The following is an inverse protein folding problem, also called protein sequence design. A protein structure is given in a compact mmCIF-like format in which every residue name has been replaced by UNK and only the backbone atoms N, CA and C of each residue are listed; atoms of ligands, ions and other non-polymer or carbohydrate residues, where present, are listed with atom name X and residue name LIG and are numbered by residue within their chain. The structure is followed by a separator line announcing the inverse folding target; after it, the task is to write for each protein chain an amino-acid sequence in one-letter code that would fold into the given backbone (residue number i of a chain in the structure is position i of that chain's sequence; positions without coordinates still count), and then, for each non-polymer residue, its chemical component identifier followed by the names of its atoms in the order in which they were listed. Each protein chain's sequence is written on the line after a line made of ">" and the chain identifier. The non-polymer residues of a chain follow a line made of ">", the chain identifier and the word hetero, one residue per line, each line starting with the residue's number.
data_IF_473556758332
#
_entry.id   IF_473556758332
#
_cell.length_a   1.000
_cell.length_b   1.000
_cell.length_c   1.000
_cell.angle_alpha   90.00
_cell.angle_beta   90.00
_cell.angle_gamma   90.00
#
_symmetry.space_group_name_H-M   'P 1'
#
loop_
_entity.id
_entity.type
_entity.pdbx_description
1 polymer ?
#
# COMPACT_ATOMS: atom_id res chain seq x y z
N UNK A 1 -0.46 0.15 -3.31
CA UNK A 1 0.26 0.51 -1.97
C UNK A 1 2.28 0.18 -2.73
N UNK A 2 3.30 1.41 -2.58
CA UNK A 2 4.31 1.31 -2.99
C UNK A 2 5.15 1.51 -1.77
N UNK A 3 6.19 1.09 -1.70
CA UNK A 3 7.28 1.36 -1.03
C UNK A 3 8.39 0.23 -1.22
N UNK A 4 9.59 0.58 -0.31
CA UNK A 4 11.39 -0.05 -0.25
C UNK A 4 10.48 -1.87 0.69
N UNK A 5 11.36 -2.31 0.21
CA UNK A 5 11.67 -3.71 1.05
C UNK A 5 11.59 -3.52 2.14
N UNK A 6 10.59 -4.66 3.50
CA UNK A 6 10.69 -4.45 4.31
C UNK A 6 9.60 -2.60 5.06
N UNK A 7 9.05 -2.43 4.05
CA UNK A 7 8.57 -0.89 4.61
C UNK A 7 7.31 -0.96 4.93
N UNK A 8 6.51 -2.39 5.05
CA UNK A 8 5.14 -2.74 6.18
C UNK A 8 4.40 -2.71 4.96
N UNK A 9 4.24 -2.73 3.15
CA UNK A 9 3.54 -2.69 2.18
C UNK A 9 2.09 -4.12 2.43
N UNK A 10 2.46 -5.05 2.84
CA UNK A 10 1.69 -6.10 2.84
C UNK A 10 0.98 -5.93 4.42
N UNK A 11 1.73 -5.21 5.43
CA UNK A 11 0.99 -5.17 6.76
C UNK A 11 -0.38 -3.58 6.68
N UNK A 12 0.19 -3.10 5.69
CA UNK A 12 -0.82 -1.92 5.78
C UNK A 12 -2.14 -2.53 4.54
N UNK A 13 -1.69 -3.20 3.60
CA UNK A 13 -2.86 -3.98 2.64
C UNK A 13 -3.94 -4.59 3.67
N UNK A 14 -3.46 -5.35 4.57
CA UNK A 14 -4.06 -6.32 5.36
C UNK A 14 -4.56 -5.86 6.88
N UNK A 15 -4.32 -4.29 7.04
CA UNK A 15 -4.69 -3.99 8.22
C UNK A 15 -5.92 -3.07 7.13
N UNK A 16 -6.33 -2.57 5.84
CA UNK A 16 -7.45 -1.80 5.22
C UNK A 16 -8.37 -2.71 5.07
N UNK A 17 -7.65 -3.97 4.83
CA UNK A 17 -8.88 -5.29 4.61
C UNK A 17 -9.61 -5.79 5.98
N UNK A 18 -8.91 -6.02 6.87
CA UNK A 18 -9.45 -6.46 8.21
C UNK A 18 -10.56 -5.07 8.48
N UNK A 19 -10.20 -3.52 8.31
CA UNK A 19 -11.04 -3.13 8.50
C UNK A 19 -12.64 -2.67 7.78
N UNK A 20 -11.79 -2.96 6.43
CA UNK A 20 -13.54 -3.02 5.30
C UNK A 20 -14.46 -4.19 5.87
N UNK A 21 -13.83 -5.53 6.52
CA UNK A 21 -14.10 -6.80 6.80
C UNK A 21 -15.01 -6.59 8.17
N UNK A 22 -14.41 -5.81 9.04
CA UNK A 22 -14.81 -5.75 10.82
C UNK A 22 -15.75 -4.58 10.09
N UNK A 23 -15.79 -4.25 9.56
CA UNK A 23 -17.66 -2.42 9.39
C UNK A 23 -18.32 -3.46 8.70
N UNK A 24 -18.21 -4.12 7.54
CA UNK A 24 -19.31 -4.41 6.31
C UNK A 24 -19.85 -5.86 5.72
N UNK A 25 -19.30 -6.88 6.97
CA UNK A 25 -19.55 -8.31 6.40
C UNK A 25 -19.84 -8.74 5.29
N UNK A 26 -18.53 -8.12 4.91
CA UNK A 26 -18.02 -9.31 3.27
C UNK A 26 -17.36 -10.02 3.06
N UNK A 27 -17.60 -10.98 3.72
CA UNK A 27 -16.49 -11.96 3.74
C UNK A 27 -16.64 -12.62 2.22
N UNK A 28 -16.99 -12.45 1.32
CA UNK A 28 -16.88 -12.73 -0.21
C UNK A 28 -16.85 -11.87 -1.05
N UNK A 29 -16.77 -10.40 -0.72
CA UNK A 29 -16.22 -9.22 -1.10
C UNK A 29 -14.80 -8.97 -2.27
N UNK A 30 -13.89 -9.82 -1.81
CA UNK A 30 -12.17 -9.90 -2.03
C UNK A 30 -11.87 -11.12 -2.56
N UNK A 31 -11.52 -10.90 -4.22
CA UNK A 31 -11.00 -11.77 -4.63
C UNK A 31 -9.18 -11.49 -4.79
N UNK A 32 -8.65 -12.62 -4.61
CA UNK A 32 -6.95 -12.30 -4.07
C UNK A 32 -6.21 -12.79 -5.10
N UNK A 33 -5.52 -12.43 -4.85
CA UNK A 33 -3.87 -13.13 -5.84
C UNK A 33 -2.35 -12.52 -5.07
N UNK A 34 -2.54 -13.43 -4.58
CA UNK A 34 -0.81 -13.33 -3.60
C UNK A 34 0.25 -14.11 -3.87
N UNK A 35 1.33 -13.59 -3.75
CA UNK A 35 2.38 -13.93 -3.70
C UNK A 35 3.45 -14.12 -2.46
N UNK A 36 4.52 -15.33 -2.50
CA UNK A 36 4.98 -15.54 -1.23
C UNK A 36 6.15 -16.12 -1.64
N UNK A 37 7.00 -16.15 -0.52
CA UNK A 37 8.88 -16.76 -1.24
C UNK A 37 7.79 -18.15 -0.14
N UNK A 38 8.29 -19.22 -0.84
CA UNK A 38 8.88 -20.42 0.45
C UNK A 38 9.92 -20.66 1.01
N UNK A 39 9.78 -21.26 1.90
CA UNK A 39 11.10 -22.14 2.55
C UNK A 39 12.02 -22.46 1.84
N UNK A 40 11.97 -22.96 0.54
CA UNK A 40 12.51 -23.00 -0.43
C UNK A 40 13.04 -21.81 -1.33
N UNK A 41 14.43 -21.23 -2.11
CA UNK A 41 13.67 -19.93 -2.40
C UNK A 41 13.39 -19.84 -3.32
N UNK A 42 11.79 -20.29 -3.86
CA UNK A 42 11.04 -20.02 -4.92
C UNK A 42 10.38 -18.97 -4.35
N UNK A 43 9.92 -18.23 -5.26
CA UNK A 43 8.50 -17.48 -5.36
C UNK A 43 7.33 -18.16 -5.78
N UNK A 44 5.96 -18.37 -5.26
CA UNK A 44 4.66 -18.69 -5.75
C UNK A 44 4.10 -17.95 -5.50
N UNK A 45 2.58 -18.19 -6.37
CA UNK A 45 1.55 -17.54 -6.48
C UNK A 45 -0.01 -18.31 -6.26
N UNK A 46 -0.84 -17.72 -5.64
CA UNK A 46 -2.25 -18.38 -5.75
C UNK A 46 -3.56 -17.36 -5.70
N UNK A 47 -4.40 -18.18 -5.67
CA UNK A 47 -5.55 -17.61 -5.83
C UNK A 47 -6.98 -17.97 -5.39
N UNK A 48 -7.89 -17.47 -4.50
CA UNK A 48 -9.07 -17.89 -4.02
C UNK A 48 -10.00 -18.23 -4.54
N UNK A 49 -9.83 -17.78 -6.49
CA UNK A 49 -10.30 -17.77 -7.59
C UNK A 49 -10.52 -19.69 -7.78
N UNK A 50 -9.05 -19.74 -7.64
CA UNK A 50 -8.49 -21.51 -8.09
C UNK A 50 -8.61 -22.20 -7.19
N UNK A 51 -9.54 -23.21 -7.89
CA UNK A 51 -9.95 -24.13 -6.11
C UNK A 51 -9.12 -25.74 -6.58
N UNK A 52 -8.15 -25.28 -7.17
CA UNK A 52 -6.97 -26.69 -6.69
C UNK A 52 -6.68 -26.66 -5.40
N UNK A 53 -6.80 -25.84 -4.92
CA UNK A 53 -5.05 -25.81 -3.58
C UNK A 53 -3.91 -25.94 -3.75
N UNK A 54 -3.40 -25.52 -5.28
CA UNK A 54 -2.25 -25.05 -5.58
C UNK A 54 -1.53 -23.94 -5.24
N UNK A 55 -0.30 -24.26 -4.90
CA UNK A 55 0.63 -22.61 -5.32
C UNK A 55 1.36 -22.86 -6.40
N UNK A 56 1.66 -21.83 -7.36
CA UNK A 56 1.84 -22.17 -8.27
C UNK A 56 3.67 -21.28 -9.26
N UNK A 57 5.12 -21.85 -9.11
CA UNK A 57 6.25 -21.04 -9.18
C UNK A 57 6.11 -19.82 -10.00
N UNK A 58 6.36 -19.07 -9.95
CA UNK A 58 6.40 -17.97 -10.62
C UNK A 58 7.42 -17.30 -11.18
N UNK A 59 8.57 -17.62 -9.35
CA UNK A 59 10.27 -17.64 -9.58
C UNK A 59 10.94 -18.09 -8.98
N UNK A 60 12.33 -18.16 -9.81
CA UNK A 60 13.22 -19.03 -9.11
C UNK A 60 14.49 -18.36 -8.75
N UNK A 61 15.77 -19.02 -8.07
CA UNK A 61 16.48 -17.99 -8.16
C UNK A 61 17.62 -18.19 -9.65
N UNK A 62 18.50 -17.45 -9.55
CA UNK A 62 19.11 -17.42 -11.18
C UNK A 62 20.81 -18.38 -10.60
N UNK A 63 20.83 -19.53 -10.90
CA UNK A 63 22.19 -19.99 -10.87
C UNK A 63 23.36 -19.21 -10.99
N UNK A 64 23.69 -18.53 -10.21
CA UNK A 64 24.71 -17.99 -9.86
C UNK A 64 26.11 -18.97 -10.54
N UNK A 65 26.90 -18.22 -11.65
CA UNK A 65 27.73 -18.40 -11.96
C UNK A 65 28.77 -17.27 -11.14
N UNK A 66 30.27 -17.64 -10.55
CA UNK A 66 30.41 -17.20 -9.72
C UNK A 66 31.13 -15.74 -9.84
N UNK A 67 30.61 -15.11 -10.56
CA UNK A 67 31.00 -13.83 -11.14
C UNK A 67 30.04 -12.51 -10.24
N UNK A 68 30.71 -11.87 -9.25
CA UNK A 68 29.93 -11.06 -8.44
C UNK A 68 28.37 -10.72 -8.13
N UNK A 69 28.45 -10.68 -6.74
CA UNK A 69 26.95 -10.76 -6.58
C UNK A 69 26.58 -8.89 -6.33
N UNK A 70 26.07 -8.67 -7.84
CA UNK A 70 25.51 -7.10 -7.86
C UNK A 70 24.25 -7.45 -7.40
N UNK A 71 24.24 -6.16 -6.44
CA UNK A 71 22.74 -5.98 -5.41
C UNK A 71 21.41 -6.25 -6.56
N UNK A 72 21.14 -6.49 -6.63
CA UNK A 72 19.46 -6.90 -8.09
C UNK A 72 18.50 -7.37 -7.98
N UNK A 73 18.09 -8.24 -8.78
CA UNK A 73 16.58 -9.13 -9.37
C UNK A 73 17.70 -10.35 -9.20
N UNK A 74 17.69 -11.49 -8.01
CA UNK A 74 18.58 -12.13 -7.66
C UNK A 74 17.04 -13.65 -8.55
N UNK A 75 16.34 -13.63 -8.92
CA UNK A 75 15.13 -14.52 -9.33
C UNK A 75 14.92 -14.03 -11.05
N UNK A 76 14.89 -15.72 -11.80
CA UNK A 76 13.90 -15.82 -12.91
C UNK A 76 12.73 -15.96 -12.74
N UNK A 77 12.15 -15.06 -13.71
CA UNK A 77 10.73 -15.20 -14.10
C UNK A 77 9.98 -16.56 -14.63
N UNK A 78 9.02 -17.40 -14.21
CA UNK A 78 8.50 -19.05 -14.72
C UNK A 78 7.14 -18.62 -14.80
N UNK A 79 7.12 -17.61 -16.40
CA UNK A 79 5.56 -17.62 -16.57
C UNK A 79 4.27 -18.67 -16.45
N UNK A 80 4.58 -20.01 -16.54
CA UNK A 80 3.74 -20.78 -15.79
C UNK A 80 2.84 -20.66 -15.26
N UNK A 81 3.56 -20.11 -14.07
CA UNK A 81 2.53 -19.63 -13.05
C UNK A 81 1.71 -18.74 -12.97
N UNK A 82 2.54 -17.23 -13.85
CA UNK A 82 0.98 -16.58 -14.08
C UNK A 82 0.16 -17.21 -15.26
N UNK A 83 0.19 -17.93 -16.26
CA UNK A 83 -0.78 -18.62 -17.29
C UNK A 83 -1.97 -19.62 -16.22
N UNK A 84 -0.89 -20.21 -15.91
CA UNK A 84 -1.69 -21.06 -15.11
C UNK A 84 -2.61 -20.91 -13.89
N UNK A 85 -1.93 -20.16 -13.03
CA UNK A 85 -2.93 -19.25 -12.05
C UNK A 85 -3.58 -17.75 -12.36
N UNK A 86 -2.75 -16.43 -12.83
CA UNK A 86 -3.00 -15.32 -12.01
C UNK A 86 -3.95 -15.06 -13.60
N UNK A 87 -3.76 -15.65 -14.56
CA UNK A 87 -4.44 -15.04 -15.81
C UNK A 87 -6.02 -15.37 -15.65
N UNK A 88 -6.07 -16.70 -15.24
CA UNK A 88 -7.69 -17.23 -15.08
C UNK A 88 -8.46 -17.18 -13.70
N UNK A 89 -7.39 -16.56 -13.11
CA UNK A 89 -8.07 -15.93 -11.87
C UNK A 89 -8.44 -14.37 -11.77
N UNK A 90 -7.69 -13.83 -12.72
CA UNK A 90 -8.41 -12.55 -13.62
C UNK A 90 -9.63 -12.47 -14.06
N UNK A 91 -9.02 -13.41 -15.31
CA UNK A 91 -10.40 -13.40 -16.08
C UNK A 91 -11.63 -14.17 -15.42
N UNK A 92 -11.82 -15.21 -14.32
CA UNK A 92 -12.86 -15.23 -13.99
C UNK A 92 -13.22 -14.47 -13.24
N UNK A 93 -12.21 -13.72 -12.23
CA UNK A 93 -13.06 -12.11 -11.19
C UNK A 93 -13.69 -11.40 -12.43
N UNK A 94 -13.30 -11.06 -13.77
CA UNK A 94 -14.05 -9.93 -14.39
C UNK A 94 -14.93 -10.75 -15.24
N UNK A 95 -15.15 -12.12 -15.18
CA UNK A 95 -16.55 -12.43 -15.63
C UNK A 95 -17.97 -12.64 -14.01
N UNK A 96 -17.25 -12.85 -13.05
CA UNK A 96 -18.16 -13.21 -12.05
C UNK A 96 -18.73 -12.31 -11.42
N UNK A 97 -17.70 -11.31 -11.11
CA UNK A 97 -17.24 -10.81 -9.77
C UNK A 97 -17.28 -8.98 -9.97
N UNK A 98 -18.15 -8.54 -10.64
CA UNK A 98 -17.87 -7.21 -11.05
C UNK A 98 -17.91 -5.91 -10.04
N UNK A 99 -18.74 -6.03 -8.47
CA UNK A 99 -18.76 -5.47 -7.65
C UNK A 99 -17.76 -5.74 -6.40
N UNK A 100 -17.05 -6.72 -6.69
CA UNK A 100 -16.18 -7.48 -5.47
C UNK A 100 -14.68 -6.54 -5.99
N UNK A 101 -13.66 -6.31 -4.85
CA UNK A 101 -12.13 -6.16 -5.14
C UNK A 101 -11.48 -6.91 -5.60
N UNK A 102 -10.00 -7.02 -6.16
CA UNK A 102 -9.61 -7.39 -6.72
C UNK A 102 -7.98 -7.30 -5.96
N UNK A 103 -7.74 -8.20 -5.16
CA UNK A 103 -6.29 -7.84 -4.01
C UNK A 103 -5.37 -8.83 -4.97
N UNK A 104 -3.98 -7.56 -5.06
CA UNK A 104 -2.59 -8.14 -5.61
C UNK A 104 -2.12 -7.66 -4.26
N UNK A 105 -1.20 -8.75 -3.83
CA UNK A 105 0.28 -8.65 -3.06
C UNK A 105 1.38 -9.66 -3.71
N UNK A 106 2.32 -9.61 -4.19
CA UNK A 106 2.21 -8.21 -4.46
C UNK A 106 2.72 -8.10 -6.22
N UNK A 107 3.10 -6.95 -6.50
CA UNK A 107 3.44 -7.00 -7.99
C UNK A 107 4.85 -6.38 -8.22
N UNK A 108 5.90 -7.14 -8.90
CA UNK A 108 7.19 -6.59 -8.85
C UNK A 108 7.62 -7.18 -10.75
N UNK A 109 9.24 -7.07 -10.76
CA UNK A 109 9.92 -7.31 -11.60
C UNK A 109 9.78 -8.61 -12.41
N UNK A 110 9.05 -9.49 -11.44
CA UNK A 110 9.01 -11.00 -12.26
C UNK A 110 7.84 -11.36 -13.39
N UNK A 111 6.62 -10.17 -13.14
CA UNK A 111 6.22 -9.89 -13.59
C UNK A 111 6.07 -9.54 -15.25
N UNK A 112 7.46 -8.76 -15.68
CA UNK A 112 7.27 -7.81 -16.50
C UNK A 112 7.77 -8.81 -17.69
N UNK A 113 8.26 -9.97 -17.57
CA UNK A 113 8.74 -10.65 -19.15
C UNK A 113 7.45 -11.64 -19.44
N UNK A 114 6.17 -11.52 -18.64
CA UNK A 114 4.88 -12.55 -18.57
C UNK A 114 3.64 -11.54 -19.68
N UNK A 115 4.07 -11.47 -20.85
CA UNK A 115 3.22 -10.81 -21.93
C UNK A 115 1.81 -10.52 -21.42
N UNK A 116 0.91 -12.29 -21.76
CA UNK A 116 -0.12 -12.48 -21.16
C UNK A 116 -0.89 -12.09 -19.71
N UNK A 117 -0.12 -12.34 -19.04
CA UNK A 117 -0.35 -11.43 -17.45
C UNK A 117 -0.48 -10.31 -17.41
N UNK A 118 0.75 -9.18 -18.25
CA UNK A 118 0.24 -7.53 -18.24
C UNK A 118 -0.69 -7.23 -18.94
N UNK A 119 -0.89 -8.28 -19.90
CA UNK A 119 -2.30 -7.80 -20.51
C UNK A 119 -3.89 -8.11 -19.58
N UNK A 120 -3.97 -9.09 -18.83
CA UNK A 120 -4.84 -9.50 -18.09
C UNK A 120 -4.74 -8.35 -16.80
N UNK A 121 -3.24 -8.06 -16.45
CA UNK A 121 -3.84 -6.78 -15.75
C UNK A 121 -4.35 -5.44 -16.40
N UNK A 122 -3.63 -5.37 -17.14
CA UNK A 122 -4.44 -3.94 -17.92
C UNK A 122 -5.67 -4.42 -17.99
N UNK A 123 -6.29 -5.07 -18.52
CA UNK A 123 -8.16 -5.69 -18.36
C UNK A 123 -8.28 -5.52 -16.89
N UNK A 124 -7.89 -5.83 -16.23
CA UNK A 124 -8.13 -5.86 -14.77
C UNK A 124 -8.48 -4.46 -14.15
N UNK A 125 -7.43 -3.30 -14.53
CA UNK A 125 -7.73 -2.09 -14.04
C UNK A 125 -8.65 -1.23 -14.73
N UNK A 126 -9.20 -1.67 -16.00
CA UNK A 126 -9.66 -0.75 -16.96
C UNK A 126 -11.02 -1.21 -16.50
N UNK A 127 -11.49 -2.56 -15.61
CA UNK A 127 -12.96 -2.89 -15.30
C UNK A 127 -13.03 -3.65 -14.14
N UNK A 128 -12.28 -2.85 -13.55
CA UNK A 128 -12.63 -3.38 -11.57
C UNK A 128 -11.65 -2.39 -10.94
N UNK A 129 -12.65 -2.99 -9.39
CA UNK A 129 -11.85 -2.07 -8.74
C UNK A 129 -10.80 -2.91 -7.69
N UNK A 130 -9.07 -2.54 -7.54
CA UNK A 130 -8.21 -3.18 -7.43
C UNK A 130 -7.38 -2.57 -6.19
N UNK A 131 -7.23 -3.32 -5.12
CA UNK A 131 -5.92 -2.87 -4.23
C UNK A 131 -4.82 -3.57 -4.45
N UNK A 132 -3.74 -2.82 -4.85
CA UNK A 132 -2.18 -3.87 -5.34
C UNK A 132 -1.36 -3.09 -4.32
N UNK A 133 -0.19 -4.07 -4.07
CA UNK A 133 1.02 -3.67 -3.92
C UNK A 133 1.96 -4.05 -4.66
N UNK A 134 2.55 -2.89 -5.12
CA UNK A 134 3.52 -2.95 -6.05
C UNK A 134 5.15 -1.99 -5.71
N UNK A 135 5.80 -3.07 -5.97
CA UNK A 135 7.61 -3.19 -5.82
C UNK A 135 7.74 -1.46 -6.18
N UNK A 136 8.58 -0.61 -5.08
CA UNK A 136 9.06 0.13 -5.60
C UNK A 136 10.44 0.29 -6.96
N UNK A 137 10.12 -0.43 -7.78
CA UNK A 137 11.08 -0.62 -9.12
C UNK A 137 10.71 0.18 -10.16
N UNK A 138 11.57 0.59 -10.82
CA UNK A 138 11.47 1.22 -12.81
C UNK A 138 11.14 -0.04 -13.45
N UNK A 139 10.28 -0.49 -14.33
CA UNK A 139 10.06 -1.45 -15.10
C UNK A 139 8.98 -1.13 -15.73
N UNK A 140 9.26 -1.02 -17.06
CA UNK A 140 7.82 -0.69 -18.31
C UNK A 140 6.70 -0.49 -18.07
N UNK A 141 6.47 -2.33 -17.44
CA UNK A 141 4.80 -2.76 -17.04
C UNK A 141 4.50 -2.07 -15.80
N UNK A 142 5.40 -1.59 -14.26
CA UNK A 142 4.97 -1.30 -13.02
C UNK A 142 4.65 0.40 -13.80
N UNK A 143 5.69 1.14 -14.45
CA UNK A 143 5.83 2.56 -14.34
C UNK A 143 4.67 3.06 -15.09
N UNK A 144 4.23 2.05 -16.35
CA UNK A 144 2.84 2.25 -17.01
C UNK A 144 1.20 2.07 -15.70
N UNK A 145 1.29 1.51 -14.87
CA UNK A 145 0.57 1.06 -13.76
C UNK A 145 1.04 2.65 -12.86
N UNK A 146 1.76 2.47 -12.11
CA UNK A 146 1.84 3.91 -11.16
C UNK A 146 1.45 5.11 -12.06
N UNK A 147 1.56 5.04 -13.35
CA UNK A 147 1.20 6.43 -14.17
C UNK A 147 0.28 6.71 -14.66
N UNK A 148 -0.85 5.62 -14.28
CA UNK A 148 -2.27 5.75 -14.75
C UNK A 148 -2.60 6.79 -13.86
N UNK A 149 -3.70 7.87 -15.10
CA UNK A 149 -4.31 8.97 -14.11
C UNK A 149 -5.85 8.59 -13.34
N UNK A 150 -6.08 7.13 -13.37
CA UNK A 150 -7.30 6.03 -12.48
C UNK A 150 -6.56 5.93 -11.21
N UNK A 151 -5.47 5.96 -11.17
CA UNK A 151 -5.16 5.11 -10.26
C UNK A 151 -4.27 6.03 -8.93
N UNK A 152 -4.67 5.71 -7.79
CA UNK A 152 -4.02 6.61 -6.19
C UNK A 152 -2.90 5.21 -5.60
N UNK A 153 -1.72 6.41 -6.27
CA UNK A 153 -0.30 5.95 -5.39
C UNK A 153 0.07 6.12 -4.40
N UNK A 154 -0.14 5.21 -3.10
CA UNK A 154 0.32 5.70 -1.55
C UNK A 154 1.83 4.85 -1.66
N UNK A 155 2.86 5.69 -1.70
CA UNK A 155 3.73 5.45 -1.38
C UNK A 155 4.64 5.58 0.36
N UNK A 156 4.65 4.65 0.86
CA UNK A 156 4.57 4.40 2.43
C UNK A 156 6.03 5.02 3.10
N UNK A 157 7.22 5.08 2.34
CA UNK A 157 8.35 5.90 2.42
C UNK A 157 8.22 7.29 2.45
N UNK A 158 7.52 7.69 1.34
CA UNK A 158 7.31 9.16 1.08
C UNK A 158 5.42 9.99 1.67
N UNK A 159 5.18 8.82 2.90
CA UNK A 159 3.99 8.47 2.95
C UNK A 159 3.01 9.94 2.75
N UNK A 160 2.51 10.11 2.66
CA UNK A 160 1.76 11.69 2.57
C UNK A 160 2.12 12.85 2.49
N UNK A 161 3.57 12.45 1.83
CA UNK A 161 4.29 14.39 1.19
C UNK A 161 2.84 14.55 -0.08
N UNK A 162 2.14 14.29 -0.70
CA UNK A 162 0.74 14.81 -1.43
C UNK A 162 -0.32 14.86 -0.47
N UNK A 163 -0.12 14.83 0.52
CA UNK A 163 -1.53 15.06 1.42
C UNK A 163 -1.06 16.07 2.82
N UNK A 164 -2.46 16.92 2.82
CA UNK A 164 -1.85 18.23 3.71
C UNK A 164 -2.86 17.50 5.09
N UNK A 165 -1.97 18.04 6.42
CA UNK A 165 -2.92 17.60 7.49
C UNK A 165 -3.47 19.12 8.07
N UNK A 166 -4.39 19.07 8.42
CA UNK A 166 -5.10 20.50 9.24
C UNK A 166 -5.20 19.95 10.52
N UNK A 167 -4.78 20.30 11.45
CA UNK A 167 -5.07 20.58 13.07
C UNK A 167 -6.33 21.49 13.57
N UNK A 168 -7.41 20.92 13.32
CA UNK A 168 -8.45 22.12 14.18
C UNK A 168 -8.37 22.26 15.55
N UNK A 169 -7.77 23.55 15.66
CA UNK A 169 -7.15 24.07 17.18
C UNK A 169 -7.91 25.18 17.74
N UNK A 170 -9.29 25.28 17.14
CA UNK A 170 -9.93 26.62 17.25
C UNK A 170 -11.23 26.45 18.48
N UNK A 171 -11.13 24.77 19.64
CA UNK A 171 -12.19 24.89 20.35
C UNK A 171 -11.70 25.67 21.43
N UNK A 172 -13.05 26.43 22.18
CA UNK A 172 -12.93 26.95 23.37
C UNK A 172 -12.98 26.14 24.69
N UNK A 173 -13.22 24.80 24.70
CA UNK A 173 -12.79 24.15 25.60
C UNK A 173 -13.81 24.71 27.22
N UNK A 174 -14.76 25.10 27.03
CA UNK A 174 -15.77 25.06 27.93
C UNK A 174 -15.88 24.28 28.98
N UNK A 175 -15.45 23.02 28.95
CA UNK A 175 -16.06 22.17 30.29
C UNK A 175 -14.88 22.08 31.08
N UNK A 176 -14.05 22.66 30.65
CA UNK A 176 -12.21 21.83 31.04
C UNK A 176 -11.94 23.04 32.12
N UNK A 177 -12.59 24.49 31.64
CA UNK A 177 -11.96 25.80 32.22
C UNK A 177 -11.42 26.92 31.98
N UNK A 178 -10.19 25.93 31.13
CA UNK A 178 -8.80 26.22 30.38
C UNK A 178 -8.88 25.70 29.17
N UNK A 179 -8.24 26.43 28.72
CA UNK A 179 -7.84 25.80 27.08
C UNK A 179 -6.79 24.73 27.31
N UNK A 180 -7.80 23.69 27.14
CA UNK A 180 -7.45 21.86 26.75
C UNK A 180 -5.97 21.45 26.18
N UNK A 181 -6.15 22.18 25.47
CA UNK A 181 -5.07 21.75 24.07
C UNK A 181 -3.63 22.25 24.97
N UNK A 182 -3.41 23.34 25.94
CA UNK A 182 -2.24 23.57 27.08
C UNK A 182 -2.28 22.69 27.96
N UNK A 183 -3.27 21.66 27.87
CA UNK A 183 -2.98 20.66 29.09
C UNK A 183 -1.83 19.83 29.25
N UNK A 184 -0.60 19.67 29.85
CA UNK A 184 0.06 18.95 30.11
C UNK A 184 -0.08 16.97 29.89
N UNK A 185 0.40 16.65 29.00
CA UNK A 185 0.28 15.25 28.66
C UNK A 185 1.92 14.30 28.25
N UNK A 186 2.18 13.47 29.32
CA UNK A 186 3.66 12.85 28.44
C UNK A 186 4.62 13.79 28.00
N UNK A 187 4.72 14.98 29.31
CA UNK A 187 5.69 15.95 28.63
C UNK A 187 5.50 16.99 28.17
N UNK A 188 4.23 16.67 26.98
CA UNK A 188 4.16 18.43 26.15
C UNK A 188 2.73 18.31 26.17
N UNK A 189 2.21 19.75 25.80
CA UNK A 189 0.91 19.81 25.79
C UNK A 189 0.46 18.88 24.76
N UNK A 190 -1.08 19.31 24.98
CA UNK A 190 -2.38 17.79 24.12
C UNK A 190 -1.82 18.88 22.35
N UNK A 191 -1.54 19.61 22.28
CA UNK A 191 -1.28 20.20 20.80
C UNK A 191 -0.13 19.80 20.54
N UNK A 192 0.87 20.30 21.28
CA UNK A 192 2.81 19.55 20.74
C UNK A 192 2.14 18.22 20.29
N UNK A 193 1.51 17.02 21.20
CA UNK A 193 1.37 15.62 20.41
C UNK A 193 0.99 15.66 19.34
N UNK A 194 0.09 16.56 19.09
CA UNK A 194 -0.92 16.25 17.83
C UNK A 194 -0.30 16.72 16.63
N UNK A 195 0.71 17.82 16.81
CA UNK A 195 2.22 18.23 15.78
C UNK A 195 3.30 16.87 15.70
N UNK A 196 3.54 16.26 16.84
CA UNK A 196 4.83 15.39 17.14
C UNK A 196 4.09 14.20 16.08
N UNK A 197 2.83 13.92 16.37
CA UNK A 197 2.15 12.89 15.34
C UNK A 197 1.90 13.35 14.20
N UNK A 198 2.09 14.07 13.43
CA UNK A 198 1.56 15.16 12.20
C UNK A 198 3.19 14.95 11.70
N UNK A 199 3.84 15.53 12.37
CA UNK A 199 5.57 15.18 12.02
C UNK A 199 5.91 13.39 11.30
N UNK A 200 5.39 12.78 12.78
CA UNK A 200 6.26 11.09 12.24
C UNK A 200 5.33 10.87 10.91
N UNK A 201 3.98 11.26 10.74
CA UNK A 201 3.63 10.35 9.59
C UNK A 201 4.01 11.34 8.25
N UNK A 202 5.07 12.82 8.32
CA UNK A 202 5.67 13.44 7.30
C UNK A 202 4.49 13.63 6.43
N UNK A 203 3.71 14.09 6.66
CA UNK A 203 2.27 15.01 5.74
C UNK A 203 3.59 15.85 4.86
N UNK A 204 2.77 16.11 3.48
CA UNK A 204 3.33 17.03 2.85
C UNK A 204 3.60 18.15 3.29
N UNK A 205 2.26 18.80 4.26
CA UNK A 205 2.32 19.94 4.88
C UNK A 205 1.37 19.95 6.12
N UNK A 206 1.71 21.08 6.93
CA UNK A 206 1.26 20.52 8.15
C UNK A 206 0.36 21.73 8.21
N UNK A 207 -0.89 22.20 8.56
CA UNK A 207 -1.87 23.35 8.97
C UNK A 207 -2.35 23.27 10.35
N UNK A 208 -1.99 24.62 11.26
CA UNK A 208 -3.16 24.76 12.23
C UNK A 208 -4.02 25.86 11.93
N UNK A 209 -5.28 25.38 12.66
CA UNK A 209 -6.68 26.27 12.85
C UNK A 209 -6.88 27.11 14.20
N UNK A 210 -6.38 27.86 14.52
CA UNK A 210 -6.70 28.51 15.88
C UNK A 210 -6.60 29.84 15.89
N UNK A 211 -7.62 29.98 17.01
CA UNK A 211 -7.51 31.58 17.21
C UNK A 211 -6.90 31.77 18.84
N UNK A 212 -6.02 30.96 19.13
CA UNK A 212 -5.55 31.37 20.42
C UNK A 212 -3.91 31.51 20.24
N UNK A 213 -3.43 32.51 20.96
CA UNK A 213 -2.59 33.26 20.40
C UNK A 213 -1.22 32.36 21.25
N UNK A 214 -1.52 32.01 22.34
CA UNK A 214 -0.01 30.53 22.78
C UNK A 214 -0.25 29.13 21.90
N UNK A 215 -1.49 29.42 20.53
CA UNK A 215 -1.45 28.15 20.36
C UNK A 215 -0.26 28.18 19.10
N UNK A 216 -0.66 29.25 18.19
CA UNK A 216 0.30 30.22 17.25
C UNK A 216 2.10 30.64 17.60
N UNK A 217 2.09 31.01 18.74
CA UNK A 217 3.31 30.87 19.08
C UNK A 217 4.19 29.46 18.77
N UNK A 218 3.39 28.38 19.42
CA UNK A 218 3.93 26.94 19.40
C UNK A 218 3.59 26.69 17.79
N UNK A 219 2.68 26.86 16.94
CA UNK A 219 3.06 26.98 15.77
C UNK A 219 4.09 27.32 14.77
N UNK A 220 4.82 28.53 15.21
CA UNK A 220 5.58 29.02 14.82
C UNK A 220 7.27 28.36 14.97
N UNK A 221 7.10 28.38 16.20
CA UNK A 221 8.13 27.58 16.74
C UNK A 221 8.48 25.86 16.72
N UNK A 222 7.38 25.32 16.10
CA UNK A 222 7.44 24.11 14.92
C UNK A 222 7.19 24.10 13.76
N UNK A 223 7.50 25.45 13.12
CA UNK A 223 7.47 25.58 11.98
C UNK A 223 6.35 24.61 11.46
N UNK A 224 4.67 25.20 11.89
CA UNK A 224 3.63 25.05 11.34
C UNK A 224 3.17 25.90 10.92
N UNK A 225 2.35 26.15 9.62
CA UNK A 225 1.78 27.02 8.97
C UNK A 225 0.00 27.45 9.37
#
# INVERSE_FOLDING_TARGET
>A
ITGERGSGKSYLLNSILNQIEETMDMSDFFNYLLSRRTDTPEVVIKSNLIDDGKEYVIGRPRTLTPVSPKKGNNMTSVEDGFINCACPAIMKHLMTSADSVFVIDELGYLESSCIPFQENIKSLLDNSRVLAVIRKQSTEFLDSIKNRSDVLLIDIDNTFSSISCIIMASGMSKRFGTNKLLASFNNNTLFENAINISHFVSFGKTLAVTRHDELVQICEREHIH
#
